data_IF_038353012171
#
_entry.id   IF_038353012171
#
_cell.length_a   1.000
_cell.length_b   1.000
_cell.length_c   1.000
_cell.angle_alpha   90.00
_cell.angle_beta   90.00
_cell.angle_gamma   90.00
#
_symmetry.space_group_name_H-M   'P 1'
#
loop_
_entity.id
_entity.type
_entity.pdbx_description
1 polymer ?
#
# COMPACT_ATOMS: atom_id res chain seq x y z
N UNK A 1 -7.40 -6.58 -10.37
CA UNK A 1 -6.58 -6.70 -10.41
C UNK A 1 -5.78 -6.77 -11.46
N UNK A 2 -5.38 -5.72 -11.83
CA UNK A 2 -4.86 -5.83 -13.98
C UNK A 2 -3.14 -6.40 -13.51
N UNK A 3 -2.86 -7.46 -14.12
CA UNK A 3 -1.53 -8.14 -14.21
C UNK A 3 -0.67 -7.12 -14.57
N UNK A 4 -0.61 -6.59 -15.12
CA UNK A 4 0.25 -5.08 -15.53
C UNK A 4 0.70 -4.21 -14.39
N UNK A 5 0.38 -4.40 -13.30
CA UNK A 5 0.62 -3.51 -11.92
C UNK A 5 1.24 -4.44 -11.25
N UNK A 6 1.01 -6.03 -11.05
CA UNK A 6 1.49 -6.61 -9.80
C UNK A 6 2.46 -7.52 -10.32
N UNK A 7 2.24 -8.23 -11.81
CA UNK A 7 3.05 -9.98 -11.92
C UNK A 7 4.19 -9.38 -11.65
N UNK A 8 4.87 -8.23 -11.78
CA UNK A 8 6.39 -8.17 -10.87
C UNK A 8 7.24 -8.05 -10.24
N UNK A 9 5.69 -7.92 -8.78
CA UNK A 9 6.00 -8.05 -7.71
C UNK A 9 7.07 -8.94 -7.28
N UNK A 10 6.56 -10.37 -7.13
CA UNK A 10 7.40 -11.33 -6.93
C UNK A 10 9.00 -11.04 -7.05
N UNK A 11 9.19 -10.69 -8.00
CA UNK A 11 10.54 -10.44 -8.41
C UNK A 11 11.11 -9.36 -7.62
N UNK A 12 10.58 -8.64 -7.36
CA UNK A 12 11.10 -7.18 -6.69
C UNK A 12 10.96 -7.94 -4.79
N UNK A 13 9.95 -8.43 -4.77
CA UNK A 13 10.33 -9.32 -3.12
C UNK A 13 11.52 -9.93 -3.18
N UNK A 14 11.29 -10.89 -4.06
CA UNK A 14 12.47 -12.10 -4.27
C UNK A 14 14.02 -11.20 -3.94
N UNK A 15 14.19 -10.08 -4.57
CA UNK A 15 15.09 -9.59 -5.13
C UNK A 15 15.74 -8.53 -3.00
N UNK A 16 14.72 -8.36 -3.20
CA UNK A 16 14.46 -7.60 -1.70
C UNK A 16 15.10 -8.59 -0.71
N UNK A 17 14.39 -9.86 -0.79
CA UNK A 17 14.93 -10.87 0.24
C UNK A 17 16.18 -11.28 0.48
N UNK A 18 16.66 -11.27 -0.91
CA UNK A 18 18.65 -11.73 -1.52
C UNK A 18 19.18 -10.66 -0.52
N UNK A 19 19.15 -9.15 -0.40
CA UNK A 19 19.82 -8.30 -0.18
C UNK A 19 19.47 -8.60 1.27
N UNK A 20 18.40 -8.41 1.95
CA UNK A 20 18.46 -8.64 3.23
C UNK A 20 18.44 -9.89 4.28
N UNK A 21 19.31 -10.77 3.30
CA UNK A 21 19.17 -12.07 3.83
C UNK A 21 20.29 -11.68 5.15
N UNK A 22 19.85 -12.53 6.43
CA UNK A 22 20.27 -12.25 7.41
C UNK A 22 20.55 -11.24 8.50
N UNK A 23 19.45 -10.54 7.90
CA UNK A 23 18.39 -9.00 8.45
C UNK A 23 17.96 -9.37 9.42
N UNK A 24 17.74 -9.69 10.56
CA UNK A 24 16.55 -10.42 11.43
C UNK A 24 15.28 -9.50 11.33
N UNK A 25 15.70 -8.46 11.81
CA UNK A 25 14.74 -7.37 11.90
C UNK A 25 14.29 -6.68 9.95
N UNK A 26 14.96 -7.30 9.40
CA UNK A 26 14.32 -6.51 8.47
C UNK A 26 12.62 -6.59 7.70
N UNK A 27 11.91 -5.74 7.16
CA UNK A 27 10.58 -5.90 7.22
C UNK A 27 10.22 -4.84 5.82
N UNK A 28 9.46 -5.42 5.00
CA UNK A 28 8.77 -4.72 4.24
C UNK A 28 7.75 -4.54 4.07
N UNK A 29 7.18 -3.49 3.66
CA UNK A 29 5.35 -2.88 3.65
C UNK A 29 4.94 -2.96 2.55
N UNK A 30 3.62 -4.13 2.46
CA UNK A 30 3.06 -3.86 1.22
C UNK A 30 1.81 -3.48 1.26
N UNK A 31 1.56 -2.12 0.16
CA UNK A 31 -0.17 -1.90 0.42
C UNK A 31 -0.69 -2.23 -0.97
N UNK A 32 -1.64 -3.04 -0.79
CA UNK A 32 -2.68 -3.42 -1.59
C UNK A 32 -4.09 -4.17 -1.52
N UNK A 33 -5.01 -4.55 -3.01
CA UNK A 33 -6.23 -5.44 -2.20
C UNK A 33 -5.96 -6.82 -1.83
N UNK A 34 -6.58 -7.01 -0.66
CA UNK A 34 -6.33 -8.45 -0.09
C UNK A 34 -6.58 -9.46 -1.00
N UNK A 35 -6.66 -9.66 -2.19
CA UNK A 35 -6.58 -10.40 -3.17
C UNK A 35 -4.99 -10.34 -3.54
N UNK A 36 -4.02 -9.30 -3.46
CA UNK A 36 -3.05 -9.26 -3.71
C UNK A 36 -2.48 -9.96 -2.58
N UNK A 37 -2.74 -10.17 -1.53
CA UNK A 37 -1.73 -11.00 -0.28
C UNK A 37 -1.95 -12.56 -0.66
N UNK A 38 -3.38 -12.63 -0.79
CA UNK A 38 -3.48 -13.93 -0.90
C UNK A 38 -2.98 -14.84 -1.97
N UNK A 39 -2.22 -13.84 -2.72
CA UNK A 39 -1.50 -14.38 -4.47
C UNK A 39 -0.58 -14.80 -3.69
N UNK A 40 -0.13 -13.77 -2.76
CA UNK A 40 1.40 -13.78 -2.59
C UNK A 40 1.59 -14.73 -1.60
N UNK A 41 0.57 -15.17 -0.80
CA UNK A 41 0.54 -16.33 0.40
C UNK A 41 0.73 -17.53 -0.80
N UNK A 42 -0.02 -17.73 -1.82
CA UNK A 42 0.02 -19.17 -2.66
C UNK A 42 0.71 -19.05 -2.94
N UNK A 43 1.86 -18.24 -3.80
CA UNK A 43 3.22 -17.94 -4.47
C UNK A 43 4.20 -18.27 -3.47
N UNK A 44 3.43 -18.33 -2.00
CA UNK A 44 4.94 -18.57 -0.83
C UNK A 44 5.06 -19.90 -1.09
N UNK A 45 3.95 -20.98 -1.15
CA UNK A 45 4.11 -22.24 -1.42
C UNK A 45 4.65 -22.85 -2.13
N UNK A 46 5.03 -22.11 -3.45
CA UNK A 46 6.33 -22.49 -4.04
C UNK A 46 7.47 -22.12 -4.46
N UNK A 47 7.49 -20.67 -3.89
CA UNK A 47 9.06 -20.17 -4.28
C UNK A 47 9.22 -19.15 -3.09
N UNK A 48 10.31 -19.12 -2.15
CA UNK A 48 10.45 -18.13 -1.12
C UNK A 48 10.91 -16.69 -1.52
N UNK A 49 9.57 -15.91 -1.49
CA UNK A 49 9.60 -14.63 -2.18
C UNK A 49 10.03 -13.66 -1.04
N UNK A 50 10.31 -14.24 0.15
CA UNK A 50 10.52 -13.87 1.50
C UNK A 50 9.41 -13.16 2.20
N UNK A 51 8.64 -13.80 1.74
CA UNK A 51 6.68 -13.35 2.30
C UNK A 51 6.73 -13.44 3.79
N UNK A 52 7.82 -14.30 4.80
CA UNK A 52 7.47 -14.16 6.08
C UNK A 52 7.76 -12.44 6.28
N UNK A 53 8.64 -11.67 5.46
CA UNK A 53 9.19 -10.40 6.08
C UNK A 53 8.19 -9.35 5.71
N UNK A 54 6.99 -9.81 4.76
CA UNK A 54 5.85 -8.66 4.41
C UNK A 54 5.10 -8.38 5.36
N UNK A 55 4.97 -7.26 5.70
CA UNK A 55 3.98 -6.22 6.19
C UNK A 55 3.16 -5.78 5.62
N UNK A 56 1.95 -7.03 5.15
CA UNK A 56 0.61 -6.50 4.17
C UNK A 56 -0.39 -5.14 4.83
N UNK A 57 -0.64 -4.37 4.05
CA UNK A 57 -1.59 -3.84 4.50
C UNK A 57 -2.78 -3.14 3.76
N UNK A 58 -3.79 -3.79 3.93
CA UNK A 58 -5.34 -3.73 3.23
C UNK A 58 -5.27 -2.69 2.62
N UNK A 59 -5.70 -1.97 1.54
CA UNK A 59 -5.96 -0.86 1.19
C UNK A 59 -7.78 -0.47 1.77
N UNK A 60 -8.44 -1.32 1.54
CA UNK A 60 -9.39 -1.91 2.32
C UNK A 60 -9.64 -0.75 3.83
N UNK A 61 -8.82 -0.96 4.79
CA UNK A 61 -8.37 -0.28 5.93
C UNK A 61 -7.94 1.00 6.16
N UNK A 62 -7.49 1.65 4.83
CA UNK A 62 -7.05 3.07 4.91
C UNK A 62 -8.11 3.74 4.35
N UNK A 63 -8.95 3.22 3.95
CA UNK A 63 -10.19 4.14 3.26
C UNK A 63 -10.75 5.43 3.92
N UNK A 64 -10.42 6.12 2.78
CA UNK A 64 -10.59 7.86 3.68
C UNK A 64 -12.10 8.11 4.48
N UNK A 65 -12.87 7.48 4.14
CA UNK A 65 -14.21 7.59 5.02
C UNK A 65 -14.23 6.95 6.09
N UNK A 66 -13.67 5.52 6.45
CA UNK A 66 -13.70 4.76 7.18
C UNK A 66 -12.96 5.51 8.35
N UNK A 67 -11.81 6.17 7.86
CA UNK A 67 -10.87 7.38 9.02
C UNK A 67 -11.71 8.33 9.65
N UNK A 68 -12.74 8.79 8.84
CA UNK A 68 -13.48 10.28 9.05
C UNK A 68 -14.70 9.21 10.34
N UNK A 69 -14.84 8.32 10.30
CA UNK A 69 -16.18 7.84 10.91
C UNK A 69 -15.28 7.00 12.30
N UNK A 70 -14.05 7.48 12.67
CA UNK A 70 -13.52 7.06 13.98
C UNK A 70 -12.79 5.78 13.69
N UNK A 71 -13.43 4.87 13.12
CA UNK A 71 -13.07 3.97 12.64
C UNK A 71 -11.55 3.96 12.93
N UNK A 72 -10.71 3.83 13.87
CA UNK A 72 -9.37 4.04 13.80
C UNK A 72 -8.65 2.08 13.53
N UNK A 73 -8.91 1.82 12.70
CA UNK A 73 -8.12 0.40 12.82
C UNK A 73 -6.77 0.04 13.14
N UNK A 74 -6.18 0.76 14.03
CA UNK A 74 -4.57 0.63 14.47
C UNK A 74 -4.19 -0.90 13.84
N UNK A 75 -3.91 -1.11 12.92
CA UNK A 75 -3.31 -2.09 12.48
C UNK A 75 -1.67 -1.51 12.88
N UNK A 76 -1.14 -2.76 13.49
CA UNK A 76 0.27 -2.20 14.28
C UNK A 76 0.85 -1.98 12.90
N UNK A 77 0.77 -3.00 12.01
CA UNK A 77 1.77 -2.68 10.43
C UNK A 77 1.61 -0.99 10.08
N UNK A 78 0.57 -0.42 10.19
CA UNK A 78 0.31 1.08 9.71
C UNK A 78 1.02 1.40 10.27
N UNK A 79 0.75 1.38 11.99
CA UNK A 79 1.48 1.95 13.13
C UNK A 79 3.23 1.81 12.76
N UNK A 80 3.55 1.11 12.65
CA UNK A 80 5.18 0.84 12.37
C UNK A 80 5.52 1.06 11.61
N UNK A 81 4.62 1.17 10.09
CA UNK A 81 5.88 2.16 8.95
C UNK A 81 5.33 3.50 9.05
N UNK A 82 4.13 4.36 9.61
CA UNK A 82 4.53 5.56 10.04
C UNK A 82 5.24 5.70 10.83
N UNK A 83 6.03 5.39 11.89
CA UNK A 83 6.95 5.55 12.85
C UNK A 83 8.22 5.33 11.72
N UNK A 84 8.90 4.04 10.97
CA UNK A 84 9.78 3.89 10.59
C UNK A 84 9.89 5.08 9.52
N UNK A 85 9.17 5.78 8.82
CA UNK A 85 8.67 5.87 7.38
C UNK A 85 8.85 7.28 7.36
N UNK A 86 8.88 8.09 8.86
CA UNK A 86 7.91 9.92 9.20
C UNK A 86 6.51 10.04 8.28
N UNK A 87 6.03 8.58 8.03
CA UNK A 87 4.29 9.14 7.92
C UNK A 87 3.10 9.59 8.33
N UNK A 88 3.16 10.80 8.18
CA UNK A 88 2.03 11.16 9.07
C UNK A 88 0.31 10.74 8.96
N UNK A 89 0.58 10.42 7.73
CA UNK A 89 -0.89 10.25 7.12
C UNK A 89 -1.21 9.04 5.53
N UNK A 90 -1.74 8.52 5.70
CA UNK A 90 -1.85 7.73 4.26
C UNK A 90 -3.16 6.82 4.53
N UNK A 91 -4.23 7.86 3.09
CA UNK A 91 -5.39 7.31 2.70
C UNK A 91 -5.27 6.82 1.36
N UNK A 92 -6.37 5.40 1.62
CA UNK A 92 -6.73 5.70 -0.15
C UNK A 92 -8.50 5.81 -0.34
N UNK A 93 -8.74 5.60 -1.75
CA UNK A 93 -9.54 6.21 -2.10
C UNK A 93 -10.40 4.89 -3.24
N UNK A 94 -11.45 4.34 -3.19
CA UNK A 94 -12.11 3.74 -4.13
C UNK A 94 -12.17 4.50 -5.47
N UNK A 95 -11.26 3.79 -6.75
CA UNK A 95 -11.28 3.95 -7.76
C UNK A 95 -12.53 3.77 -8.85
N UNK A 96 -13.16 5.19 -9.82
CA UNK A 96 -13.57 4.45 -11.04
C UNK A 96 -13.13 3.62 -11.57
N UNK A 97 -13.06 2.40 -11.37
CA UNK A 97 -12.39 1.36 -12.46
C UNK A 97 -12.92 -0.17 -12.33
N UNK A 98 -11.78 -1.25 -12.37
CA UNK A 98 -12.37 -2.37 -11.85
C UNK A 98 -12.72 -2.53 -10.34
N UNK A 99 -13.42 -3.53 -9.80
CA UNK A 99 -13.70 -3.67 -8.03
C UNK A 99 -12.29 -4.22 -7.89
N UNK A 100 -11.90 -3.50 -6.55
CA UNK A 100 -10.50 -3.35 -5.83
C UNK A 100 -10.02 -2.61 -6.55
N UNK A 101 -9.93 -1.20 -6.77
CA UNK A 101 -8.79 -0.48 -7.74
C UNK A 101 -8.76 0.64 -6.87
N UNK A 102 -8.15 1.20 -6.17
CA UNK A 102 -7.43 2.35 -5.48
C UNK A 102 -6.82 3.43 -6.18
N UNK A 103 -6.61 4.76 -5.48
CA UNK A 103 -5.66 5.77 -5.17
C UNK A 103 -5.71 6.08 -4.27
N UNK A 104 -4.08 6.10 -3.68
CA UNK A 104 -3.90 6.68 -2.37
C UNK A 104 -3.04 7.70 -2.29
N UNK A 105 -2.70 8.17 -0.94
CA UNK A 105 -2.08 9.57 -0.97
C UNK A 105 -1.20 9.41 0.51
N UNK A 106 -0.33 9.84 0.53
CA UNK A 106 0.82 9.56 1.70
C UNK A 106 1.49 11.19 1.97
N UNK A 107 0.87 11.36 3.43
CA UNK A 107 1.42 12.76 3.75
C UNK A 107 2.59 12.39 4.39
N UNK A 108 4.11 12.75 4.58
CA UNK A 108 4.95 12.87 5.03
C UNK A 108 5.30 13.93 6.18
N UNK A 109 6.05 13.88 7.47
CA UNK A 109 6.10 14.63 8.11
C UNK A 109 7.26 15.82 7.47
N UNK A 110 7.89 15.43 7.01
CA UNK A 110 8.75 16.68 5.87
C UNK A 110 8.26 17.79 5.28
N UNK A 111 6.43 17.67 5.36
CA UNK A 111 5.67 18.35 4.84
C UNK A 111 5.50 18.35 3.40
N UNK A 112 5.88 17.24 2.54
CA UNK A 112 5.29 16.84 1.08
C UNK A 112 4.02 16.22 1.14
N UNK A 113 3.55 15.99 0.14
CA UNK A 113 2.21 14.64 -0.51
C UNK A 113 2.31 14.11 -1.32
N UNK A 114 2.45 12.96 -1.67
CA UNK A 114 2.40 12.49 -3.10
C UNK A 114 0.91 11.70 -3.16
N UNK A 115 0.53 11.86 -4.49
CA UNK A 115 -1.11 11.21 -4.58
C UNK A 115 -0.73 10.06 -5.69
N UNK A 116 -1.21 9.08 -5.86
CA UNK A 116 -0.96 8.61 -6.81
C UNK A 116 -2.43 7.38 -7.69
N UNK A 117 -2.93 8.00 -8.52
CA UNK A 117 -4.40 7.80 -9.05
C UNK A 117 -4.58 6.07 -8.69
N UNK A 118 -3.65 5.03 -9.55
CA UNK A 118 -3.69 4.53 -9.74
C UNK A 118 -4.68 4.18 -11.55
N UNK A 119 -4.95 3.21 -12.10
CA UNK A 119 -5.81 3.27 -13.28
C UNK A 119 -7.36 3.88 -12.51
N UNK A 120 -7.89 4.84 -13.41
CA UNK A 120 -8.81 5.26 -13.01
C UNK A 120 -9.88 6.72 -13.79
N UNK A 121 -11.01 6.17 -14.02
CA UNK A 121 -11.45 7.28 -14.88
C UNK A 121 -11.69 8.91 -13.97
N UNK A 122 -11.78 10.15 -14.53
CA UNK A 122 -11.95 11.17 -12.98
C UNK A 122 -12.49 10.82 -11.91
N UNK A 123 -11.92 11.00 -10.60
CA UNK A 123 -12.73 10.40 -9.54
C UNK A 123 -12.60 12.01 -8.29
N UNK A 124 -13.53 11.91 -8.12
CA UNK A 124 -13.75 13.11 -6.79
C UNK A 124 -13.59 12.62 -5.90
N UNK A 125 -13.41 11.52 -5.08
CA UNK A 125 -13.06 11.50 -4.01
C UNK A 125 -11.04 11.49 -4.21
N UNK A 126 -10.92 11.16 -5.14
CA UNK A 126 -9.17 10.97 -5.90
C UNK A 126 -9.04 12.76 -5.16
N UNK A 127 -9.69 13.18 -6.32
CA UNK A 127 -9.43 15.02 -5.97
C UNK A 127 -9.79 15.78 -4.55
N UNK A 128 -10.45 14.79 -3.74
CA UNK A 128 -11.09 15.49 -2.56
C UNK A 128 -9.62 15.13 -1.85
N UNK A 129 -9.19 13.59 -1.63
CA UNK A 129 -8.36 13.23 -0.57
C UNK A 129 -6.66 13.66 -1.34
N UNK A 130 -6.40 14.19 -2.56
CA UNK A 130 -5.42 14.74 -3.50
C UNK A 130 -4.93 15.91 -3.64
N UNK A 131 -6.21 16.75 -2.68
CA UNK A 131 -5.71 18.54 -2.72
C UNK A 131 -4.57 18.47 -1.81
N UNK A 132 -3.89 19.66 -2.12
CA UNK A 132 -2.76 20.45 -1.74
C UNK A 132 -1.34 18.82 -2.07
N UNK A 133 -1.57 18.36 -2.94
CA UNK A 133 -0.41 16.97 -3.42
C UNK A 133 0.65 18.10 -3.53
N UNK A 134 1.77 17.31 -3.42
CA UNK A 134 2.79 18.26 -4.00
C UNK A 134 3.44 17.34 -5.19
N UNK A 135 3.04 16.44 -5.25
CA UNK A 135 3.11 15.57 -6.69
C UNK A 135 1.91 14.62 -6.73
N UNK A 136 1.42 14.38 -7.96
CA UNK A 136 0.19 13.81 -8.13
C UNK A 136 0.54 13.12 -9.71
N UNK A 137 0.60 11.31 -9.60
CA UNK A 137 1.08 10.44 -10.75
C UNK A 137 -0.28 9.96 -11.00
#
# INVERSE_FOLDING_TARGET
MHADHHLGIVRVLKKWNEIHKGVDDATISVFGPSRLRKWLDEYSDVEDIGFSKVKFIDNKDLLFWKQQKGNNTSLDSLQYLKNSMGINKVETVAVIHCPNSFGISIEHSDGWKIVYSGDTRPCDDLVRVGKDATLLI
#
